data_IF_486770966261
#
_entry.id   IF_486770966261
#
_cell.length_a   1.000
_cell.length_b   1.000
_cell.length_c   1.000
_cell.angle_alpha   90.00
_cell.angle_beta   90.00
_cell.angle_gamma   90.00
#
_symmetry.space_group_name_H-M   'P 1'
#
loop_
_entity.id
_entity.type
_entity.pdbx_description
1 polymer ?
#
# COMPACT_ATOMS: atom_id res chain seq x y z
N UNK A 1 24.67 -4.83 -16.10
CA UNK A 1 23.72 -5.34 -17.39
C UNK A 1 22.83 -6.45 -16.69
N UNK A 2 23.45 -7.78 -15.99
CA UNK A 2 22.08 -8.74 -15.71
C UNK A 2 21.15 -8.02 -14.17
N UNK A 3 21.64 -7.34 -13.22
CA UNK A 3 21.07 -6.67 -12.19
C UNK A 3 19.69 -5.21 -13.00
N UNK A 4 20.36 -4.82 -14.07
CA UNK A 4 19.64 -3.93 -15.08
C UNK A 4 18.42 -4.23 -15.21
N UNK A 5 18.72 -5.71 -16.75
CA UNK A 5 17.85 -6.01 -17.22
C UNK A 5 16.50 -7.05 -16.18
N UNK A 6 16.69 -7.55 -14.78
CA UNK A 6 16.11 -7.85 -13.85
C UNK A 6 15.33 -6.83 -13.46
N UNK A 7 15.53 -6.01 -12.88
CA UNK A 7 15.32 -4.40 -12.68
C UNK A 7 14.11 -3.74 -13.28
N UNK A 8 14.57 -3.78 -15.16
CA UNK A 8 13.33 -3.48 -15.89
C UNK A 8 12.39 -4.29 -15.74
N UNK A 9 12.74 -5.45 -15.67
CA UNK A 9 12.10 -7.10 -16.21
C UNK A 9 10.89 -6.94 -15.39
N UNK A 10 11.03 -6.45 -14.07
CA UNK A 10 10.76 -5.95 -12.34
C UNK A 10 9.61 -4.98 -13.07
N UNK A 11 9.91 -3.71 -12.99
CA UNK A 11 9.30 -2.72 -13.25
C UNK A 11 7.81 -2.76 -14.23
N UNK A 12 8.71 -3.75 -15.96
CA UNK A 12 7.54 -3.80 -17.04
C UNK A 12 6.71 -4.64 -16.05
N UNK A 13 6.69 -5.74 -15.63
CA UNK A 13 5.82 -6.73 -14.90
C UNK A 13 4.65 -6.08 -13.76
N UNK A 14 5.30 -4.76 -12.63
CA UNK A 14 4.52 -4.40 -12.25
C UNK A 14 3.75 -3.02 -13.29
N UNK A 15 3.96 -2.39 -14.14
CA UNK A 15 3.38 -1.05 -14.87
C UNK A 15 2.46 -1.96 -15.56
N UNK A 16 2.85 -3.40 -16.39
CA UNK A 16 2.24 -3.85 -17.04
C UNK A 16 0.82 -4.29 -16.34
N UNK A 17 0.85 -5.19 -15.27
CA UNK A 17 -0.39 -5.25 -14.21
C UNK A 17 -0.88 -4.57 -13.69
N UNK A 18 -0.50 -3.31 -13.62
CA UNK A 18 -1.25 -1.58 -13.28
C UNK A 18 -2.02 -1.51 -14.20
N UNK A 19 -1.38 -1.22 -14.92
CA UNK A 19 -2.15 -1.17 -16.67
C UNK A 19 -3.06 -1.78 -16.65
N UNK A 20 -2.99 -3.05 -16.70
CA UNK A 20 -4.30 -4.20 -17.20
C UNK A 20 -4.92 -3.98 -16.25
N UNK A 21 -4.91 -3.81 -14.85
CA UNK A 21 -6.09 -4.06 -14.01
C UNK A 21 -6.59 -2.62 -13.82
N UNK A 22 -5.99 -1.47 -14.00
CA UNK A 22 -7.02 0.09 -14.22
C UNK A 22 -7.28 0.18 -15.38
N UNK A 23 -7.11 -0.20 -16.83
CA UNK A 23 -8.22 -0.85 -17.74
C UNK A 23 -9.70 -1.32 -17.42
N UNK A 24 -9.07 -2.92 -17.17
CA UNK A 24 -10.55 -3.49 -16.56
C UNK A 24 -11.62 -3.04 -15.86
N UNK A 25 -10.83 -2.42 -14.92
CA UNK A 25 -11.40 -0.92 -13.83
C UNK A 25 -12.28 -0.65 -14.75
N UNK A 26 -11.36 0.32 -15.67
CA UNK A 26 -12.50 1.46 -16.38
C UNK A 26 -13.58 1.04 -17.54
N UNK A 27 -12.85 -0.58 -18.34
CA UNK A 27 -14.27 -0.53 -19.19
C UNK A 27 -14.88 -1.74 -17.95
N UNK A 28 -14.93 -2.08 -17.09
CA UNK A 28 -15.94 -3.47 -16.63
C UNK A 28 -16.73 -2.58 -15.63
N UNK A 29 -18.10 -2.15 -15.83
CA UNK A 29 -18.96 -1.38 -15.37
C UNK A 29 -19.45 -1.59 -13.55
N UNK A 30 -19.38 -2.76 -13.28
CA UNK A 30 -19.47 -3.93 -11.80
C UNK A 30 -17.67 -3.15 -10.95
N UNK A 31 -16.61 -3.34 -11.97
CA UNK A 31 -15.65 -2.55 -11.15
C UNK A 31 -15.60 -1.22 -11.01
N UNK A 32 -16.46 -0.37 -11.40
CA UNK A 32 -16.78 0.72 -11.02
C UNK A 32 -17.88 1.57 -10.20
N UNK A 33 -18.52 0.61 -10.22
CA UNK A 33 -19.81 0.80 -9.08
C UNK A 33 -18.83 0.32 -7.87
N UNK A 34 -17.85 -0.36 -7.91
CA UNK A 34 -17.50 -1.12 -6.72
C UNK A 34 -16.42 -0.47 -5.86
N UNK A 35 -15.80 0.35 -7.24
CA UNK A 35 -14.61 1.62 -6.81
C UNK A 35 -15.88 2.75 -6.00
N UNK A 36 -16.51 2.92 -6.82
CA UNK A 36 -17.51 4.26 -6.20
C UNK A 36 -18.46 3.78 -4.85
N UNK A 37 -18.72 2.54 -4.77
CA UNK A 37 -19.26 2.57 -3.81
C UNK A 37 -18.62 2.33 -2.37
N UNK A 38 -17.26 2.13 -2.58
CA UNK A 38 -16.02 2.26 -1.82
C UNK A 38 -15.92 3.88 -1.17
N UNK A 39 -15.51 4.68 -2.16
CA UNK A 39 -15.26 5.83 -1.84
C UNK A 39 -16.29 6.79 -1.24
N UNK A 40 -17.37 6.30 -1.93
CA UNK A 40 -18.95 7.31 -1.81
C UNK A 40 -18.60 6.75 -0.09
N UNK A 41 -18.59 6.16 0.49
CA UNK A 41 -18.64 5.72 2.27
C UNK A 41 -17.68 6.09 2.88
N UNK A 42 -16.74 6.93 2.08
CA UNK A 42 -15.49 7.45 2.79
C UNK A 42 -15.65 9.12 3.77
N UNK A 43 -15.48 8.56 4.44
CA UNK A 43 -15.73 9.76 5.89
C UNK A 43 -14.53 10.03 6.82
N UNK A 44 -14.83 11.66 7.32
CA UNK A 44 -13.44 11.93 7.71
C UNK A 44 -13.30 10.99 9.04
N UNK A 45 -13.11 10.23 9.68
CA UNK A 45 -13.08 9.79 10.76
C UNK A 45 -12.16 8.63 10.39
N UNK A 46 -12.22 8.32 8.74
CA UNK A 46 -11.11 7.27 8.15
C UNK A 46 -10.04 8.14 7.62
N UNK A 47 -10.02 9.30 7.96
CA UNK A 47 -8.39 10.07 7.83
C UNK A 47 -7.80 10.35 9.39
N UNK A 48 -8.89 10.49 9.76
CA UNK A 48 -8.31 10.90 11.19
C UNK A 48 -7.49 10.23 12.06
N UNK A 49 -7.16 8.79 11.76
CA UNK A 49 -6.61 7.99 12.60
C UNK A 49 -5.55 7.42 11.87
N UNK A 50 -5.61 8.21 10.13
CA UNK A 50 -4.61 7.99 9.14
C UNK A 50 -3.19 8.62 9.98
N UNK A 51 -2.80 10.16 10.41
CA UNK A 51 -1.64 10.68 10.81
C UNK A 51 -0.91 9.75 12.02
N UNK A 52 -1.94 9.37 13.32
CA UNK A 52 -1.22 8.57 13.90
C UNK A 52 -1.04 7.11 13.89
N UNK A 53 -1.57 6.00 12.87
CA UNK A 53 -1.13 5.05 12.03
C UNK A 53 0.31 4.90 11.23
N UNK A 54 0.61 6.40 10.02
CA UNK A 54 1.32 6.47 9.89
C UNK A 54 2.63 6.69 10.77
N UNK A 55 2.77 7.75 11.01
CA UNK A 55 3.49 8.10 11.97
C UNK A 55 4.03 6.70 13.45
N UNK A 56 3.21 5.78 13.77
CA UNK A 56 3.53 4.37 14.24
C UNK A 56 4.14 4.06 13.42
N UNK A 57 3.61 3.74 12.20
CA UNK A 57 4.36 2.66 11.27
C UNK A 57 5.91 3.39 10.53
N UNK A 58 5.90 4.75 10.13
CA UNK A 58 7.32 5.08 10.17
C UNK A 58 8.49 5.54 11.38
N UNK A 59 8.10 5.39 12.54
CA UNK A 59 8.94 5.60 13.81
C UNK A 59 9.49 4.23 13.88
N UNK A 60 8.56 2.88 13.67
CA UNK A 60 8.44 1.71 14.31
C UNK A 60 9.45 0.72 13.10
N UNK A 61 8.91 1.55 11.85
CA UNK A 61 9.93 0.91 10.52
C UNK A 61 11.63 1.87 10.90
N UNK A 62 11.59 2.91 11.12
CA UNK A 62 12.87 3.65 11.25
C UNK A 62 13.83 3.00 12.46
N UNK A 63 13.42 2.33 13.14
CA UNK A 63 13.34 1.65 14.34
C UNK A 63 14.09 0.67 14.52
N UNK A 64 13.40 -0.59 13.26
CA UNK A 64 13.42 -1.60 13.15
C UNK A 64 14.72 -1.87 12.25
N UNK A 65 15.16 -0.71 11.11
CA UNK A 65 15.92 -0.43 10.48
C UNK A 65 17.52 -0.32 10.66
N UNK A 66 17.15 -0.21 11.52
CA UNK A 66 18.68 0.06 12.70
C UNK A 66 18.85 -1.63 12.99
N UNK A 67 17.92 -2.35 12.94
CA UNK A 67 18.53 -3.68 13.36
C UNK A 67 19.37 -4.50 12.12
N UNK A 68 20.65 -5.33 12.25
CA UNK A 68 21.05 -5.91 11.17
C UNK A 68 19.96 -6.91 10.61
N UNK A 69 20.39 -6.90 9.22
CA UNK A 69 19.28 -8.07 8.52
C UNK A 69 17.85 -7.56 8.36
N UNK A 70 17.02 -6.58 8.90
CA UNK A 70 15.77 -5.91 8.48
C UNK A 70 15.96 -4.93 7.97
N UNK A 71 16.86 -4.43 6.99
CA UNK A 71 16.58 -3.25 6.05
C UNK A 71 16.94 -3.93 4.27
N UNK A 72 17.46 -5.66 4.52
CA UNK A 72 17.33 -6.52 3.56
C UNK A 72 15.71 -6.01 2.99
N UNK A 73 15.87 -5.88 2.00
CA UNK A 73 14.62 -6.36 0.60
C UNK A 73 15.30 -6.69 -0.47
N UNK A 74 14.81 -7.67 -1.40
CA UNK A 74 15.30 -8.50 -2.54
C UNK A 74 15.21 -7.32 -3.54
N UNK A 75 14.87 -6.08 -3.59
CA UNK A 75 14.35 -5.00 -4.67
C UNK A 75 16.03 -4.35 -4.50
N UNK A 76 16.15 -4.24 -3.29
CA UNK A 76 17.67 -3.65 -3.37
C UNK A 76 18.86 -4.56 -3.64
N UNK A 77 18.60 -5.39 -3.27
CA UNK A 77 19.77 -7.26 -3.79
C UNK A 77 19.78 -6.64 -5.51
N UNK A 78 18.59 -6.76 -5.86
CA UNK A 78 18.56 -6.63 -7.37
C UNK A 78 19.16 -5.26 -8.50
N UNK A 79 19.48 -4.08 -7.56
CA UNK A 79 19.71 -2.97 -8.16
C UNK A 79 18.80 -1.60 -7.75
N UNK A 80 17.65 -1.96 -7.19
CA UNK A 80 16.54 -1.21 -6.91
C UNK A 80 16.76 -0.40 -6.03
N UNK A 81 16.06 0.81 -5.49
CA UNK A 81 15.97 1.57 -4.70
C UNK A 81 14.78 2.11 -4.05
N UNK A 82 14.65 2.00 -2.47
CA UNK A 82 13.37 2.58 -1.63
C UNK A 82 12.30 1.29 -1.93
N UNK A 83 10.98 1.29 -2.81
CA UNK A 83 9.89 0.13 -3.30
C UNK A 83 9.96 0.14 -4.57
N UNK A 84 10.03 -1.05 -5.00
CA UNK A 84 9.93 -1.40 -6.79
C UNK A 84 8.44 -1.11 -7.36
N UNK A 85 7.43 -0.89 -6.45
CA UNK A 85 6.08 -0.29 -6.56
C UNK A 85 6.20 1.27 -7.23
N UNK A 86 6.97 1.90 -6.63
CA UNK A 86 7.46 3.61 -6.60
C UNK A 86 8.66 3.92 -8.10
N UNK A 87 9.39 2.60 -8.55
CA UNK A 87 9.90 3.02 -9.64
C UNK A 87 11.16 3.47 -9.71
N UNK A 88 11.51 3.74 -7.78
CA UNK A 88 12.98 4.08 -8.11
C UNK A 88 14.28 3.90 -8.34
N UNK A 89 15.32 4.24 -9.69
CA UNK A 89 16.81 3.21 -9.49
C UNK A 89 17.28 4.45 -9.59
N UNK A 90 18.34 4.01 -9.40
CA UNK A 90 19.92 4.77 -9.55
C UNK A 90 20.06 5.29 -10.73
N UNK A 91 19.62 4.15 -11.51
CA UNK A 91 19.59 4.79 -13.20
C UNK A 91 18.56 5.90 -13.87
N UNK A 92 17.78 6.28 -13.35
CA UNK A 92 17.03 7.18 -13.29
C UNK A 92 17.18 8.92 -12.61
N UNK A 93 18.12 8.66 -11.62
CA UNK A 93 18.68 9.48 -10.89
C UNK A 93 19.26 10.91 -11.79
N UNK A 94 19.06 11.90 -11.30
CA UNK A 94 19.47 13.36 -12.31
C UNK A 94 18.85 13.85 -13.33
N UNK A 95 17.90 12.43 -13.93
CA UNK A 95 16.59 12.34 -15.20
C UNK A 95 15.33 13.19 -15.14
N UNK A 96 14.40 13.44 -15.87
CA UNK A 96 13.38 13.94 -16.01
C UNK A 96 12.47 12.60 -15.56
N UNK A 97 13.02 11.66 -15.91
CA UNK A 97 12.28 10.62 -15.55
C UNK A 97 12.25 9.57 -13.71
N UNK A 98 13.51 10.56 -13.07
CA UNK A 98 13.59 9.96 -11.64
C UNK A 98 12.46 10.40 -10.91
N UNK A 99 11.39 11.58 -11.52
CA UNK A 99 9.95 12.17 -11.11
C UNK A 99 8.95 11.72 -11.84
N UNK A 100 9.00 11.29 -13.46
CA UNK A 100 7.65 11.39 -14.05
C UNK A 100 7.40 9.74 -13.84
N UNK A 101 8.07 8.83 -13.67
CA UNK A 101 7.85 7.50 -13.34
C UNK A 101 6.84 6.99 -12.56
N UNK A 102 7.64 7.26 -10.66
CA UNK A 102 6.43 7.71 -9.56
C UNK A 102 5.25 8.08 -9.82
N UNK A 103 5.20 10.04 -10.64
CA UNK A 103 3.83 10.24 -10.85
C UNK A 103 2.62 9.64 -11.71
N UNK A 104 3.43 8.86 -12.77
CA UNK A 104 2.75 8.34 -13.59
C UNK A 104 2.25 6.71 -12.96
N UNK A 105 3.18 6.24 -12.35
CA UNK A 105 2.45 5.15 -10.98
C UNK A 105 1.29 5.53 -10.12
N UNK A 106 1.59 6.77 -9.43
CA UNK A 106 0.73 6.70 -8.37
C UNK A 106 -0.89 7.23 -9.52
N UNK A 107 -0.70 8.44 -10.28
CA UNK A 107 -1.81 8.48 -11.59
C UNK A 107 -2.59 7.37 -11.75
N UNK A 108 -2.04 6.09 -12.24
CA UNK A 108 -2.61 4.95 -12.12
C UNK A 108 -2.96 4.00 -11.29
N UNK A 109 -2.51 3.93 -10.03
CA UNK A 109 -2.52 3.44 -9.27
C UNK A 109 -4.11 3.86 -8.26
N UNK A 110 -4.21 5.28 -8.35
CA UNK A 110 -5.14 6.09 -7.11
C UNK A 110 -6.92 5.14 -7.71
N UNK A 111 -7.27 5.11 -9.34
CA UNK A 111 -8.02 4.61 -9.40
C UNK A 111 -8.71 3.17 -8.75
N UNK A 112 -7.58 2.60 -8.94
CA UNK A 112 -7.52 1.17 -8.63
C UNK A 112 -7.17 0.97 -7.20
N UNK A 113 -7.22 1.78 -6.50
CA UNK A 113 -6.68 2.02 -4.83
C UNK A 113 -7.81 0.78 -3.89
N UNK A 114 -8.69 1.66 -4.10
CA UNK A 114 -9.92 1.11 -3.66
C UNK A 114 -10.18 -0.58 -3.40
N UNK A 115 -10.15 -1.65 -4.77
CA UNK A 115 -10.19 -2.75 -5.47
C UNK A 115 -9.08 -3.75 -4.88
N UNK A 116 -7.76 -3.20 -4.21
CA UNK A 116 -6.74 -3.44 -4.22
C UNK A 116 -6.88 -3.82 -2.52
N UNK A 117 -6.97 -2.45 -2.12
CA UNK A 117 -7.29 -2.66 -0.38
C UNK A 117 -8.45 -3.74 -0.18
N UNK A 118 -9.55 -3.47 -1.44
CA UNK A 118 -10.60 -4.70 -0.89
C UNK A 118 -10.20 -6.07 -0.57
N UNK A 119 -9.10 -6.40 -1.96
CA UNK A 119 -8.46 -7.97 -2.05
C UNK A 119 -7.70 -8.31 -0.81
N UNK A 120 -7.00 -7.32 -0.59
CA UNK A 120 -6.45 -7.49 0.88
C UNK A 120 -7.54 -7.71 2.00
N UNK A 121 -8.08 -6.83 2.27
CA UNK A 121 -8.86 -7.07 3.47
C UNK A 121 -9.78 -8.37 3.06
N UNK A 122 -10.29 -9.35 2.21
CA UNK A 122 -11.14 -10.26 2.32
C UNK A 122 -9.58 -11.56 2.45
N UNK A 123 -8.62 -11.02 2.08
CA UNK A 123 -7.49 -12.34 2.52
C UNK A 123 -7.26 -12.51 3.62
N UNK A 124 -7.45 -11.09 4.26
CA UNK A 124 -6.80 -10.97 5.78
C UNK A 124 -7.51 -10.80 6.60
N UNK A 125 -8.90 -10.54 6.60
CA UNK A 125 -9.86 -10.09 7.93
C UNK A 125 -11.20 -10.62 7.70
N UNK A 126 -11.67 -11.15 6.54
CA UNK A 126 -13.04 -12.00 6.49
C UNK A 126 -12.98 -13.78 7.57
N UNK A 127 -13.81 -13.24 7.84
CA UNK A 127 -13.98 -14.51 9.29
C UNK A 127 -13.49 -14.35 10.82
N UNK A 128 -12.71 -12.87 10.58
CA UNK A 128 -12.14 -12.13 11.57
C UNK A 128 -12.81 -12.56 13.02
N UNK A 129 -13.65 -12.18 12.89
CA UNK A 129 -15.32 -12.23 14.19
C UNK A 129 -14.82 -13.78 15.02
N UNK A 130 -14.24 -14.75 14.40
CA UNK A 130 -14.38 -15.70 14.86
C UNK A 130 -13.01 -16.31 15.16
N UNK A 131 -12.17 -15.37 14.86
CA UNK A 131 -10.58 -15.47 15.36
C UNK A 131 -9.98 -15.69 16.73
N UNK A 132 -9.62 -16.55 17.54
CA UNK A 132 -8.72 -15.78 18.80
C UNK A 132 -8.11 -14.90 18.29
N UNK A 133 -7.96 -14.23 19.55
CA UNK A 133 -6.82 -13.05 19.57
C UNK A 133 -5.41 -13.53 19.07
N UNK A 134 -4.47 -14.41 19.51
CA UNK A 134 -3.75 -14.85 18.60
C UNK A 134 -3.44 -15.00 17.46
N UNK A 135 -4.31 -15.47 16.71
CA UNK A 135 -4.80 -15.45 15.37
C UNK A 135 -4.84 -14.43 14.70
N UNK A 136 -5.66 -13.47 14.82
CA UNK A 136 -5.87 -11.85 14.45
C UNK A 136 -4.67 -11.15 14.33
N UNK A 137 -3.24 -11.50 16.06
CA UNK A 137 -2.06 -11.60 15.86
C UNK A 137 -1.49 -11.30 14.65
N UNK A 138 -1.38 -13.31 14.39
CA UNK A 138 -0.83 -13.13 13.49
C UNK A 138 -0.87 -13.23 12.17
N UNK A 139 -2.41 -12.77 12.05
CA UNK A 139 -3.20 -11.99 10.83
C UNK A 139 -2.81 -11.05 10.36
N UNK A 140 -2.37 -10.20 11.41
CA UNK A 140 -2.01 -8.44 11.29
C UNK A 140 -0.31 -8.96 10.66
N UNK A 141 0.26 -10.05 11.25
CA UNK A 141 2.09 -9.93 11.24
C UNK A 141 1.99 -10.51 9.81
N UNK A 142 1.03 -11.50 9.19
CA UNK A 142 1.68 -11.88 7.93
C UNK A 142 1.30 -10.82 6.69
N UNK A 143 -0.10 -9.97 7.56
CA UNK A 143 -0.24 -8.72 6.81
C UNK A 143 0.82 -7.95 5.96
N UNK A 144 1.58 -7.52 7.14
CA UNK A 144 2.73 -6.67 7.10
C UNK A 144 3.86 -7.26 6.43
N UNK A 145 4.31 -8.32 6.51
CA UNK A 145 5.25 -9.49 5.85
C UNK A 145 5.00 -9.96 4.47
N UNK A 146 4.24 -10.24 3.98
CA UNK A 146 3.43 -10.30 2.41
C UNK A 146 4.02 -8.84 1.98
N UNK A 147 4.38 -8.09 2.35
CA UNK A 147 5.01 -6.68 1.67
C UNK A 147 6.65 -6.84 1.00
N UNK A 148 7.13 -8.08 2.18
CA UNK A 148 8.48 -8.27 1.76
C UNK A 148 8.75 -9.07 0.09
N UNK A 149 7.33 -9.79 -0.14
CA UNK A 149 7.62 -10.51 -1.35
C UNK A 149 7.36 -9.74 -2.12
N UNK A 150 7.06 -8.24 -2.42
CA UNK A 150 7.12 -6.90 -3.35
C UNK A 150 8.34 -6.23 -3.28
N UNK A 151 9.30 -6.37 -2.17
CA UNK A 151 10.24 -5.96 -2.63
C UNK A 151 10.49 -4.77 -1.17
N UNK A 152 9.76 -4.60 -0.51
CA UNK A 152 9.74 -4.28 0.77
C UNK A 152 10.53 -4.48 1.65
N UNK A 153 11.20 -3.37 2.40
CA UNK A 153 12.49 -4.40 3.51
C UNK A 153 11.83 -5.22 4.28
N UNK A 154 12.47 -5.92 5.23
CA UNK A 154 11.39 -6.67 6.00
C UNK A 154 11.05 -5.82 7.33
N UNK A 155 12.00 -4.99 8.30
CA UNK A 155 11.85 -3.93 8.80
C UNK A 155 10.55 -3.52 8.61
N UNK A 156 10.29 -2.37 7.48
CA UNK A 156 9.36 -1.94 6.86
C UNK A 156 7.79 -2.88 7.03
N UNK A 157 8.29 -3.78 6.26
CA UNK A 157 7.25 -5.30 6.17
C UNK A 157 6.39 -5.17 7.60
N UNK A 158 7.41 -5.70 8.86
CA UNK A 158 7.19 -6.09 9.96
C UNK A 158 6.10 -4.64 10.87
N UNK A 159 6.41 -3.02 10.75
CA UNK A 159 6.18 -2.30 11.07
C UNK A 159 4.73 -2.16 10.07
N UNK A 160 4.48 -2.20 9.02
CA UNK A 160 2.85 -2.31 8.36
C UNK A 160 2.19 -3.02 8.79
N UNK A 161 2.19 -4.43 9.65
CA UNK A 161 1.71 -4.96 10.65
C UNK A 161 0.88 -4.38 11.52
N UNK A 162 1.39 -2.69 11.85
CA UNK A 162 0.50 -2.01 12.41
C UNK A 162 -0.60 -1.45 11.84
N UNK A 163 -0.92 -0.96 10.49
CA UNK A 163 -1.28 -1.10 9.71
C UNK A 163 -2.67 -2.10 9.31
N UNK A 164 -1.96 -3.02 9.72
CA UNK A 164 -3.16 -4.25 9.51
C UNK A 164 -4.03 -4.41 10.64
N UNK A 165 -2.74 -4.31 11.94
CA UNK A 165 -3.98 -3.94 13.57
C UNK A 165 -5.10 -3.15 13.35
N UNK A 166 -5.02 -1.81 12.32
CA UNK A 166 -5.56 -0.80 12.92
C UNK A 166 -6.86 -1.32 11.81
N UNK A 167 -6.71 -1.68 10.59
CA UNK A 167 -8.00 -2.49 9.77
C UNK A 167 -8.37 -3.45 10.39
N UNK A 168 -7.90 -4.51 10.92
CA UNK A 168 -8.39 -5.45 12.35
C UNK A 168 -9.22 -4.84 13.01
N UNK A 169 -8.90 -3.75 13.88
CA UNK A 169 -9.71 -3.00 14.52
C UNK A 169 -11.03 -2.14 13.76
N UNK A 170 -11.05 -1.87 13.04
CA UNK A 170 -12.09 -0.98 12.43
C UNK A 170 -13.03 -2.29 11.40
N UNK A 171 -12.56 -3.79 11.50
CA UNK A 171 -13.43 -4.57 10.70
C UNK A 171 -14.52 -5.38 11.83
N UNK A 172 -13.64 -5.60 12.97
CA UNK A 172 -14.22 -6.29 14.24
C UNK A 172 -14.82 -5.45 15.02
N UNK A 173 -15.04 -3.86 14.89
CA UNK A 173 -16.08 -3.00 15.39
C UNK A 173 -16.81 -2.65 14.90
N UNK A 174 -17.07 -3.18 13.56
CA UNK A 174 -18.14 -2.80 12.85
C UNK A 174 -18.98 -3.95 12.54
N UNK A 175 -18.25 -5.24 12.64
CA UNK A 175 -18.99 -6.62 12.27
C UNK A 175 -20.03 -6.97 13.64
N UNK A 176 -19.56 -6.25 14.85
CA UNK A 176 -20.38 -6.83 15.74
C UNK A 176 -21.80 -5.96 16.00
N UNK A 177 -21.92 -4.95 15.41
CA UNK A 177 -23.42 -3.82 15.32
C UNK A 177 -24.08 -4.50 13.73
N UNK A 178 -23.21 -4.55 12.72
CA UNK A 178 -23.87 -4.35 10.97
C UNK A 178 -23.31 -5.59 10.55
N UNK A 179 -22.75 -6.72 11.09
CA UNK A 179 -22.30 -8.15 10.33
C UNK A 179 -21.44 -7.99 9.05
N UNK A 180 -20.70 -8.80 8.60
CA UNK A 180 -19.89 -9.59 7.84
C UNK A 180 -19.60 -8.77 6.38
N UNK A 181 -20.15 -8.35 5.95
CA UNK A 181 -19.90 -7.11 4.61
C UNK A 181 -20.01 -5.76 4.99
N UNK A 182 -20.75 -5.57 6.28
CA UNK A 182 -20.36 -4.12 6.58
C UNK A 182 -18.73 -3.73 7.16
N UNK A 183 -18.72 -5.20 7.95
CA UNK A 183 -17.19 -4.71 8.65
C UNK A 183 -16.28 -4.82 7.53
N UNK A 184 -16.35 -5.68 6.42
CA UNK A 184 -15.59 -5.96 5.18
C UNK A 184 -15.68 -4.66 4.75
N UNK A 185 -16.73 -3.81 4.52
CA UNK A 185 -16.42 -2.60 3.55
C UNK A 185 -16.09 -1.63 4.44
N UNK A 186 -16.26 -1.61 5.65
CA UNK A 186 -15.23 -0.03 6.60
C UNK A 186 -13.87 -0.61 6.81
N UNK A 187 -13.62 -1.78 6.91
CA UNK A 187 -11.74 -1.85 6.90
C UNK A 187 -11.58 -2.00 5.55
N UNK A 188 -12.10 -2.07 4.47
CA UNK A 188 -11.81 -1.53 3.31
C UNK A 188 -11.79 -0.08 2.80
N UNK A 189 -12.61 0.82 3.69
CA UNK A 189 -12.93 1.84 3.45
C UNK A 189 -11.43 2.63 4.28
N UNK A 190 -11.16 1.92 5.74
CA UNK A 190 -10.18 2.41 6.44
C UNK A 190 -8.76 2.22 5.55
N UNK A 191 -8.81 1.46 5.09
CA UNK A 191 -7.36 0.79 4.30
C UNK A 191 -7.53 1.70 2.85
N UNK A 192 -8.56 1.75 1.94
CA UNK A 192 -8.44 2.97 0.91
C UNK A 192 -7.63 4.26 1.59
N UNK A 193 -8.50 4.73 2.95
CA UNK A 193 -8.44 6.15 3.20
C UNK A 193 -6.91 6.16 3.99
N UNK A 194 -6.93 5.11 4.34
CA UNK A 194 -4.76 5.06 4.05
C UNK A 194 -4.02 5.06 3.51
N UNK A 195 -4.35 4.73 2.16
CA UNK A 195 -3.14 4.55 1.10
C UNK A 195 -3.63 5.43 0.16
N UNK A 196 -4.77 5.90 0.14
CA UNK A 196 -5.05 7.69 -0.53
C UNK A 196 -4.63 8.65 0.34
N UNK A 197 -4.65 8.46 1.39
CA UNK A 197 -3.18 9.58 2.29
C UNK A 197 -1.79 9.01 2.13
N UNK A 198 -0.86 8.55 1.74
CA UNK A 198 -0.06 8.50 1.01
C UNK A 198 0.34 8.80 0.03
N UNK A 199 -0.58 7.89 -0.89
CA UNK A 199 -0.84 8.87 -2.01
C UNK A 199 -0.24 10.07 -2.69
N UNK A 200 -1.22 10.51 -2.20
CA UNK A 200 -1.38 12.28 -2.21
C UNK A 200 -0.59 13.15 -1.37
N UNK A 201 0.23 12.58 -0.38
CA UNK A 201 1.30 12.82 0.56
C UNK A 201 2.44 12.38 -0.72
N UNK A 202 2.90 11.64 -1.08
CA UNK A 202 3.39 11.08 -2.01
C UNK A 202 3.90 12.28 -3.37
N UNK A 203 2.61 12.44 -3.92
CA UNK A 203 2.02 13.16 -5.05
C UNK A 203 2.74 14.40 -4.70
N UNK A 204 2.55 15.26 -4.02
CA UNK A 204 2.38 16.31 -3.51
C UNK A 204 4.03 15.89 -2.84
N UNK A 205 4.76 16.03 -2.41
CA UNK A 205 6.24 15.65 -2.45
C UNK A 205 6.61 15.62 -3.81
N UNK A 206 6.69 14.69 -4.55
CA UNK A 206 7.21 14.40 -5.74
C UNK A 206 7.09 15.56 -7.27
N UNK A 207 5.56 16.45 -6.79
CA UNK A 207 5.60 17.93 -7.36
C UNK A 207 6.41 19.16 -7.09
N UNK A 208 6.09 18.96 -5.75
CA UNK A 208 7.05 19.38 -4.72
C UNK A 208 8.31 19.56 -5.14
N UNK A 209 9.42 18.26 -5.25
CA UNK A 209 10.35 17.95 -5.91
C UNK A 209 10.72 18.41 -7.61
N UNK A 210 9.61 18.04 -8.24
CA UNK A 210 10.11 18.36 -9.59
C UNK A 210 9.87 20.14 -9.88
N UNK A 211 9.25 20.92 -9.00
CA UNK A 211 9.24 22.49 -9.14
C UNK A 211 9.85 23.15 -8.68
N UNK A 212 11.17 22.46 -7.59
CA UNK A 212 12.40 22.72 -6.68
C UNK A 212 11.78 23.67 -5.90
N UNK A 213 10.19 23.30 -5.29
CA UNK A 213 9.87 23.55 -3.82
C UNK A 213 10.69 22.77 -2.80
N UNK A 214 11.04 21.40 -3.02
CA UNK A 214 11.65 20.56 -2.21
C UNK A 214 12.75 20.09 -2.60
N UNK A 215 13.88 19.44 -1.93
CA UNK A 215 14.78 19.32 -2.26
C UNK A 215 15.44 17.77 -1.73
#
# INVERSE_FOLDING_TARGET
MFTDLLTVAVLALVGTRLVSVATQTARTAAMRQRVVTILRGLRLHHFLLVPVALTLVVTVATLLLRIPGLSFGWWTAIGGQGNPVIGVTDKTSGTPLEWLVPMLFVIVLIPILPLFAEREEVMFRQGAEHWSWPHRVYKCVQFGLVHALIGIPIGVALALSIGGAYFMTAYVRVYRRDGGEAALLESTRAHTAYNLSIAVLLFVYLVAVATGVAT
#
